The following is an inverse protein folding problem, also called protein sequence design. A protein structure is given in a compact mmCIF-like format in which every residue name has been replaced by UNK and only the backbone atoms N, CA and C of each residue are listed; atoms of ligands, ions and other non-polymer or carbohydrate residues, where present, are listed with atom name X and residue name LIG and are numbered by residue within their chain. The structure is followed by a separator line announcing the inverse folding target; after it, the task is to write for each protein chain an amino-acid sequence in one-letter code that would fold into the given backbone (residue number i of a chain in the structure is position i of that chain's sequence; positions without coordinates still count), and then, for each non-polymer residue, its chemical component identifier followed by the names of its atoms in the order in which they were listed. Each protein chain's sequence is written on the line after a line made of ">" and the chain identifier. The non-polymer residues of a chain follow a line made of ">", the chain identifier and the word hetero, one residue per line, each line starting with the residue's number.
data_IF_343513784347
#
_entry.id   IF_343513784347
#
_cell.length_a   1.000
_cell.length_b   1.000
_cell.length_c   1.000
_cell.angle_alpha   90.00
_cell.angle_beta   90.00
_cell.angle_gamma   90.00
#
_symmetry.space_group_name_H-M   'P 1'
#
loop_
_entity.id
_entity.type
_entity.pdbx_description
1 polymer ?
#
# COMPACT_ATOMS: atom_id res chain seq x y z
N UNK A 1 46.21 3.26 10.49
CA UNK A 1 44.82 2.41 10.94
C UNK A 1 44.45 2.25 10.03
N UNK A 2 44.35 1.28 9.79
CA UNK A 2 43.72 1.05 8.26
C UNK A 2 42.36 0.80 7.91
N UNK A 3 41.10 1.91 7.71
CA UNK A 3 39.51 1.44 7.67
C UNK A 3 39.81 0.33 6.65
N UNK A 4 39.54 -0.85 7.01
CA UNK A 4 38.67 -1.77 6.05
C UNK A 4 37.37 -1.47 5.47
N UNK A 5 37.68 -0.58 4.87
CA UNK A 5 36.07 -0.43 4.01
C UNK A 5 35.40 -1.86 3.39
N UNK A 6 34.28 -2.02 4.35
CA UNK A 6 33.47 -3.67 3.64
C UNK A 6 32.80 -3.03 2.67
N UNK A 7 32.85 -3.69 1.73
CA UNK A 7 31.82 -3.91 0.32
C UNK A 7 30.32 -3.58 0.96
N UNK A 8 29.83 -3.33 -0.03
CA UNK A 8 27.74 -2.82 0.81
C UNK A 8 27.52 -4.25 0.17
N UNK A 9 26.74 -5.25 0.84
CA UNK A 9 26.16 -6.68 0.44
C UNK A 9 24.79 -6.22 -0.46
N UNK A 10 25.01 -7.56 -1.43
CA UNK A 10 24.53 -7.56 -2.93
C UNK A 10 23.37 -7.07 -2.30
N UNK A 11 22.72 -6.85 -3.42
CA UNK A 11 21.04 -6.33 -3.32
C UNK A 11 20.02 -7.51 -3.83
N UNK A 12 19.32 -7.76 -2.67
CA UNK A 12 18.24 -9.06 -2.73
C UNK A 12 17.15 -8.88 -3.73
N UNK A 13 17.49 -8.88 -5.09
CA UNK A 13 16.76 -8.49 -6.50
C UNK A 13 15.14 -9.27 -6.25
N UNK A 14 14.96 -11.18 -5.59
CA UNK A 14 13.75 -11.09 -5.53
C UNK A 14 12.89 -10.39 -4.04
N UNK A 15 13.66 -9.74 -3.43
CA UNK A 15 12.63 -8.91 -2.30
C UNK A 15 12.21 -7.62 -3.18
N UNK A 16 13.12 -7.29 -4.18
CA UNK A 16 13.10 -6.13 -4.83
C UNK A 16 11.76 -6.36 -5.66
N UNK A 17 11.79 -7.22 -6.57
CA UNK A 17 10.67 -7.70 -6.74
C UNK A 17 9.73 -8.02 -6.35
N UNK A 18 9.47 -9.02 -5.03
CA UNK A 18 8.54 -8.91 -4.21
C UNK A 18 7.63 -7.57 -3.68
N UNK A 19 8.55 -7.04 -3.07
CA UNK A 19 8.11 -5.11 -2.48
C UNK A 19 7.25 -4.07 -4.08
N UNK A 20 8.19 -4.79 -4.65
CA UNK A 20 7.58 -3.84 -6.46
C UNK A 20 5.83 -4.17 -6.57
N UNK A 21 5.93 -5.53 -6.55
CA UNK A 21 4.86 -6.32 -6.92
C UNK A 21 4.14 -5.92 -5.55
N UNK A 22 3.93 -6.38 -4.45
CA UNK A 22 3.49 -5.86 -3.73
C UNK A 22 3.01 -4.15 -3.40
N UNK A 23 3.68 -3.24 -4.02
CA UNK A 23 3.10 -1.98 -4.03
C UNK A 23 2.52 -1.50 -5.24
N UNK A 24 2.91 -2.22 -6.49
CA UNK A 24 2.04 -2.09 -7.64
C UNK A 24 0.86 -2.49 -7.63
N UNK A 25 0.64 -3.74 -6.98
CA UNK A 25 -1.31 -4.21 -6.83
C UNK A 25 -2.00 -3.23 -6.07
N UNK A 26 -1.38 -2.09 -5.13
CA UNK A 26 -2.50 -1.24 -4.93
C UNK A 26 -3.14 -0.10 -6.09
N UNK A 27 -2.43 0.57 -6.54
CA UNK A 27 -2.60 1.68 -7.85
C UNK A 27 -3.34 0.66 -8.95
N UNK A 28 -2.69 -0.31 -9.09
CA UNK A 28 -3.81 -1.09 -10.44
C UNK A 28 -4.96 -1.69 -9.61
N UNK A 29 -5.08 -1.56 -8.65
CA UNK A 29 -6.53 -2.05 -7.81
C UNK A 29 -7.60 -0.97 -7.93
N UNK A 30 -7.09 0.15 -7.71
CA UNK A 30 -7.68 1.39 -8.12
C UNK A 30 -7.98 1.79 -10.12
N UNK A 31 -6.92 1.62 -10.30
CA UNK A 31 -7.29 1.92 -11.43
C UNK A 31 -8.29 0.99 -12.68
N UNK A 32 -8.13 -0.04 -12.08
CA UNK A 32 -9.18 -1.11 -12.43
C UNK A 32 -10.85 -0.80 -11.56
N UNK A 33 -10.80 -0.26 -10.30
CA UNK A 33 -11.72 0.03 -9.66
C UNK A 33 -12.62 1.24 -9.84
N UNK A 34 -11.74 2.34 -10.40
CA UNK A 34 -12.66 3.49 -11.00
C UNK A 34 -13.75 3.54 -11.33
N UNK A 35 -13.10 3.19 -12.95
CA UNK A 35 -13.86 2.84 -14.36
C UNK A 35 -15.24 2.29 -14.04
N UNK A 36 -15.11 0.83 -12.54
CA UNK A 36 -16.38 0.08 -13.08
C UNK A 36 -17.06 0.33 -11.58
N UNK A 37 -17.09 1.14 -11.15
CA UNK A 37 -18.00 2.60 -9.86
C UNK A 37 -19.75 2.33 -10.03
N UNK A 38 -19.52 3.16 -11.39
CA UNK A 38 -20.96 3.29 -12.50
C UNK A 38 -21.46 1.96 -12.65
N UNK A 39 -20.87 0.55 -12.61
CA UNK A 39 -21.63 -0.47 -13.12
C UNK A 39 -21.70 -1.28 -12.20
N UNK A 40 -20.96 -0.83 -10.76
CA UNK A 40 -21.34 -1.35 -9.56
C UNK A 40 -22.45 -0.98 -8.93
N UNK A 41 -22.73 0.49 -9.48
CA UNK A 41 -23.72 1.47 -8.88
C UNK A 41 -24.82 1.18 -9.77
N UNK A 42 -24.77 0.79 -11.06
CA UNK A 42 -26.28 0.32 -11.75
C UNK A 42 -26.33 -1.08 -11.45
N UNK A 43 -25.84 -2.05 -11.05
CA UNK A 43 -26.00 -3.93 -10.56
C UNK A 43 -26.78 -3.22 -9.36
N UNK A 44 -26.44 -2.36 -8.31
CA UNK A 44 -26.86 -2.33 -7.12
C UNK A 44 -28.14 -1.58 -6.55
N UNK A 45 -28.41 -0.79 -8.07
CA UNK A 45 -29.22 0.54 -7.65
C UNK A 45 -29.37 1.13 -6.34
N UNK A 46 -27.81 1.61 -6.52
CA UNK A 46 -26.95 2.72 -5.89
C UNK A 46 -26.87 4.10 -6.13
N UNK A 47 -27.35 5.20 -5.94
CA UNK A 47 -26.78 6.33 -6.20
C UNK A 47 -25.14 6.77 -6.19
N UNK A 48 -24.81 7.38 -6.78
CA UNK A 48 -23.61 7.87 -7.02
C UNK A 48 -23.02 8.33 -6.00
N UNK A 49 -23.73 9.35 -5.00
CA UNK A 49 -23.40 9.27 -3.77
C UNK A 49 -23.30 8.47 -3.01
N UNK A 50 -23.73 7.27 -2.91
CA UNK A 50 -23.44 5.86 -2.14
C UNK A 50 -22.61 5.21 -2.92
N UNK A 51 -22.29 5.11 -4.07
CA UNK A 51 -21.23 4.93 -4.62
C UNK A 51 -19.60 5.69 -4.27
N UNK A 52 -19.94 7.26 -4.48
CA UNK A 52 -18.83 7.76 -4.06
C UNK A 52 -18.50 7.79 -2.18
N UNK A 53 -19.64 7.25 -1.63
CA UNK A 53 -19.27 7.09 -0.34
C UNK A 53 -18.31 5.90 0.24
N UNK A 54 -18.58 5.00 -0.75
CA UNK A 54 -17.33 3.98 -0.54
C UNK A 54 -16.11 3.66 -0.79
N UNK A 55 -15.63 4.72 -1.81
CA UNK A 55 -13.88 5.43 -2.13
C UNK A 55 -14.07 5.97 -1.17
N UNK A 56 -15.06 7.31 -0.33
CA UNK A 56 -14.34 7.60 0.25
C UNK A 56 -13.95 7.07 2.45
N UNK A 57 -15.28 5.94 2.27
CA UNK A 57 -14.80 4.85 3.40
C UNK A 57 -13.18 4.35 3.10
N UNK A 58 -12.92 4.07 1.78
CA UNK A 58 -11.85 3.23 1.63
C UNK A 58 -10.53 4.20 1.98
N UNK A 59 -10.58 5.26 1.49
CA UNK A 59 -9.74 6.58 2.19
C UNK A 59 -9.63 6.77 3.19
N UNK A 60 -10.58 6.59 4.29
CA UNK A 60 -10.38 7.00 5.18
C UNK A 60 -9.83 5.78 6.34
N UNK A 61 -10.35 4.76 5.76
CA UNK A 61 -9.54 3.49 6.37
C UNK A 61 -8.46 3.38 6.05
N UNK A 62 -7.64 3.81 4.59
CA UNK A 62 -6.40 3.93 4.73
C UNK A 62 -5.86 4.56 5.41
N UNK A 63 -6.22 6.13 5.61
CA UNK A 63 -5.74 7.07 6.46
C UNK A 63 -5.47 6.67 7.85
N UNK A 64 -6.65 5.94 8.48
CA UNK A 64 -6.96 5.33 9.72
C UNK A 64 -5.25 4.62 10.12
N UNK A 65 -5.62 3.46 9.10
CA UNK A 65 -4.18 2.35 8.38
C UNK A 65 -2.65 2.79 8.51
N UNK A 66 -2.88 3.86 7.98
CA UNK A 66 -0.98 4.44 7.90
C UNK A 66 -1.01 5.03 9.12
N UNK A 67 -1.98 6.03 9.67
CA UNK A 67 -1.77 6.68 11.13
C UNK A 67 -0.86 5.18 11.79
N UNK A 68 -1.90 4.39 12.23
CA UNK A 68 -1.16 3.45 13.27
C UNK A 68 -0.05 2.22 12.52
N UNK A 69 0.01 2.36 11.03
CA UNK A 69 0.94 1.04 10.43
C UNK A 69 2.13 2.15 10.59
N UNK A 70 1.85 3.35 10.49
CA UNK A 70 3.94 4.21 10.11
C UNK A 70 4.43 3.74 11.48
N UNK A 71 4.05 4.59 12.81
CA UNK A 71 4.61 4.46 14.48
C UNK A 71 4.71 3.21 14.95
N UNK A 72 4.20 2.15 14.05
CA UNK A 72 4.08 0.76 14.46
C UNK A 72 4.98 -0.09 13.91
N UNK A 73 5.71 0.12 12.26
CA UNK A 73 6.63 0.47 11.51
C UNK A 73 7.90 0.83 12.07
N UNK A 74 7.88 1.90 12.35
CA UNK A 74 9.07 2.72 12.86
C UNK A 74 9.46 2.33 14.30
N UNK A 75 8.70 1.85 15.06
CA UNK A 75 8.90 1.60 16.74
C UNK A 75 9.17 -0.25 16.83
N UNK A 76 8.19 -1.07 16.18
CA UNK A 76 8.89 -2.58 15.91
C UNK A 76 9.55 -2.55 15.18
N UNK A 77 10.65 -1.30 14.09
CA UNK A 77 11.77 -1.96 12.92
C UNK A 77 11.46 -2.85 11.59
N UNK A 78 11.77 -2.54 10.65
CA UNK A 78 11.66 -3.23 9.55
C UNK A 78 12.21 -4.47 9.84
N UNK A 79 13.03 -4.59 10.66
CA UNK A 79 13.94 -5.61 11.46
C UNK A 79 13.75 -5.39 12.76
N UNK A 80 13.56 -6.13 13.60
CA UNK A 80 13.26 -5.87 15.09
C UNK A 80 14.69 -5.87 15.95
N UNK A 81 14.50 -4.84 17.25
CA UNK A 81 16.22 -4.31 17.54
C UNK A 81 16.38 -5.39 17.84
N UNK A 82 18.02 -5.56 17.09
CA UNK A 82 19.07 -6.41 17.76
C UNK A 82 18.88 -6.66 19.79
#
# INVERSE_FOLDING_TARGET
>A
MSETRTAPPPTPWGLVFLLGALTAFAPMSIDMYLPSLPAIGADLNATAAQTQATVAAFFAGMAIGQFFYGPASDRFGRRGPI
#
